data_IF_801821083589
#
_entry.id   IF_801821083589
#
_cell.length_a   1.000
_cell.length_b   1.000
_cell.length_c   1.000
_cell.angle_alpha   90.00
_cell.angle_beta   90.00
_cell.angle_gamma   90.00
#
_symmetry.space_group_name_H-M   'P 1'
#
loop_
_entity.id
_entity.type
_entity.pdbx_description
1 polymer ?
#
# COMPACT_ATOMS: atom_id res chain seq x y z
N UNK A 1 -15.45 4.51 -0.25
CA UNK A 1 -14.58 3.81 -1.48
C UNK A 1 -13.37 3.77 -0.34
N UNK A 2 -12.94 2.23 -0.90
CA UNK A 2 -11.72 1.33 -0.01
C UNK A 2 -10.52 1.12 -0.95
N UNK A 3 -9.41 1.69 -0.63
CA UNK A 3 -8.35 1.53 -1.19
C UNK A 3 -7.28 1.01 -0.78
N UNK A 4 -7.12 -0.20 -2.06
CA UNK A 4 -5.84 -1.11 -1.27
C UNK A 4 -4.54 -0.78 -2.33
N UNK A 5 -3.40 -0.79 -1.51
CA UNK A 5 -2.32 -0.61 -2.55
C UNK A 5 -1.34 -1.48 -2.09
N UNK A 6 -1.16 -2.38 -2.75
CA UNK A 6 0.31 -3.46 -3.07
C UNK A 6 1.27 -2.68 -2.46
N UNK A 7 1.83 -3.11 -1.73
CA UNK A 7 3.04 -2.46 -1.04
C UNK A 7 4.51 -3.35 -0.65
N UNK A 8 4.28 -4.57 -1.73
CA UNK A 8 5.24 -5.19 -1.68
C UNK A 8 6.14 -5.14 -2.44
N UNK A 9 7.36 -5.03 -1.86
CA UNK A 9 9.14 -4.83 -2.08
C UNK A 9 8.81 -3.14 -3.04
N UNK A 10 7.61 -2.64 -2.79
CA UNK A 10 7.34 -1.29 -2.94
C UNK A 10 8.01 0.14 -2.64
N UNK A 11 9.12 0.42 -3.38
CA UNK A 11 10.28 1.48 -2.96
C UNK A 11 9.46 2.82 -2.34
N UNK A 12 8.09 2.80 -2.56
CA UNK A 12 7.20 4.65 -2.59
C UNK A 12 6.11 4.18 -1.34
N UNK A 13 6.43 3.48 -0.05
CA UNK A 13 5.35 3.21 0.59
C UNK A 13 4.89 3.98 1.38
N UNK A 14 5.66 4.85 1.79
CA UNK A 14 6.14 6.34 2.54
C UNK A 14 5.42 7.34 1.76
N UNK A 15 5.02 7.26 0.53
CA UNK A 15 5.08 8.67 -0.50
C UNK A 15 3.07 8.43 0.03
N UNK A 16 2.68 7.28 0.20
CA UNK A 16 1.45 6.83 -0.35
C UNK A 16 0.38 6.84 1.40
N UNK A 17 1.93 6.40 2.69
CA UNK A 17 0.99 7.34 3.36
C UNK A 17 0.96 8.12 4.18
N UNK A 18 2.18 9.07 3.46
CA UNK A 18 2.15 10.64 3.88
C UNK A 18 0.95 11.31 3.06
N UNK A 19 0.74 11.04 1.74
CA UNK A 19 -0.37 11.33 0.96
C UNK A 19 -1.80 10.91 1.89
N UNK A 20 -2.03 9.76 2.42
CA UNK A 20 -3.07 9.23 2.67
C UNK A 20 -3.60 9.75 4.28
N UNK A 21 -2.51 10.29 5.12
CA UNK A 21 -2.71 10.86 6.02
C UNK A 21 -3.22 12.75 5.85
N UNK A 22 -2.09 13.18 4.85
CA UNK A 22 -2.54 14.60 4.34
C UNK A 22 -4.33 14.64 3.88
N UNK A 23 -4.99 13.65 3.30
CA UNK A 23 -5.67 13.97 3.06
C UNK A 23 -7.08 13.36 3.57
N UNK A 24 -6.94 12.55 5.06
CA UNK A 24 -7.36 12.13 5.82
C UNK A 24 -8.14 10.32 4.91
N UNK A 25 -7.63 9.93 4.12
CA UNK A 25 -8.20 9.16 3.11
C UNK A 25 -8.02 7.48 3.65
N UNK A 26 -8.97 7.06 4.02
CA UNK A 26 -8.62 5.33 4.66
C UNK A 26 -7.64 4.51 3.28
N UNK A 27 -6.75 3.47 3.57
CA UNK A 27 -5.98 3.06 2.79
C UNK A 27 -5.79 1.53 3.30
N UNK A 28 -5.22 0.60 2.63
CA UNK A 28 -4.58 -0.81 3.05
C UNK A 28 -3.45 -1.17 2.88
N UNK A 29 -2.55 -1.07 3.02
CA UNK A 29 -1.58 -1.69 2.56
C UNK A 29 -1.10 -3.07 2.59
N UNK A 30 -1.19 -3.76 1.59
CA UNK A 30 -1.29 -5.33 1.24
C UNK A 30 -0.03 -6.10 1.17
N UNK A 31 1.43 -6.50 1.99
CA UNK A 31 2.24 -6.60 1.95
C UNK A 31 2.64 -8.80 1.75
N UNK A 32 2.97 -9.03 1.31
CA UNK A 32 3.64 -10.39 1.19
C UNK A 32 1.98 -11.17 1.22
N UNK A 33 1.28 -11.53 0.35
CA UNK A 33 0.34 -11.68 -0.12
C UNK A 33 0.20 -13.09 -0.99
N UNK A 34 1.47 -13.17 -1.51
CA UNK A 34 1.99 -14.28 -2.42
C UNK A 34 2.70 -14.07 -3.49
N UNK A 35 4.21 -14.64 -3.73
CA UNK A 35 5.02 -14.64 -5.16
C UNK A 35 5.47 -15.91 -5.15
N UNK A 36 4.77 -16.52 -5.84
CA UNK A 36 4.72 -17.77 -6.05
C UNK A 36 5.75 -17.94 -7.75
N UNK A 37 7.06 -18.24 -7.37
CA UNK A 37 7.82 -18.09 -7.98
C UNK A 37 8.13 -19.70 -8.57
N UNK A 38 7.16 -20.30 -9.26
CA UNK A 38 7.82 -21.87 -9.56
C UNK A 38 8.09 -22.27 -10.97
#
# INVERSE_FOLDING_TARGET
MEIYVDADACPVVDIVEKTARKYQIPVTLLCDTNHILT
#
